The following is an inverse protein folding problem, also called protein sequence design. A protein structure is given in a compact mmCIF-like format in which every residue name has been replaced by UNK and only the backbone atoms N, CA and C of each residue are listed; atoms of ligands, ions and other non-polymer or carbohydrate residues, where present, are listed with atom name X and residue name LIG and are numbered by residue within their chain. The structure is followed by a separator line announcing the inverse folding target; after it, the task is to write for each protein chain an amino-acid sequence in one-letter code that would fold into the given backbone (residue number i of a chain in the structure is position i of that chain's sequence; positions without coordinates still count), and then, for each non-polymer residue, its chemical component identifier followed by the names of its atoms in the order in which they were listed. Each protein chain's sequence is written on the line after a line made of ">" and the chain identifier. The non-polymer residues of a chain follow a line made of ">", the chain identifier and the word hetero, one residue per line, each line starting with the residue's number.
data_IF_352144949078
#
_entry.id   IF_352144949078
#
_cell.length_a   1.000
_cell.length_b   1.000
_cell.length_c   1.000
_cell.angle_alpha   90.00
_cell.angle_beta   90.00
_cell.angle_gamma   90.00
#
_symmetry.space_group_name_H-M   'P 1'
#
loop_
_entity.id
_entity.type
_entity.pdbx_description
1 polymer ?
#
# COMPACT_ATOMS: atom_id res chain seq x y z
N UNK A 1 -4.95 9.18 -21.55
CA UNK A 1 -4.65 10.38 -21.88
C UNK A 1 -5.60 10.56 -23.35
N UNK A 2 -6.22 11.77 -23.91
CA UNK A 2 -6.74 11.89 -25.28
C UNK A 2 -6.09 13.51 -25.92
N UNK A 3 -5.38 13.62 -26.45
CA UNK A 3 -4.83 14.64 -27.17
C UNK A 3 -5.75 15.08 -27.71
N UNK A 4 -6.53 16.35 -27.52
CA UNK A 4 -7.15 16.72 -28.07
C UNK A 4 -6.88 18.25 -28.45
N UNK A 5 -6.95 18.52 -30.13
CA UNK A 5 -6.90 19.57 -30.61
C UNK A 5 -7.41 20.84 -30.00
N UNK A 6 -6.65 21.78 -29.14
CA UNK A 6 -6.95 22.81 -28.76
C UNK A 6 -8.08 23.33 -29.01
N UNK A 7 -9.27 24.30 -29.47
CA UNK A 7 -10.18 24.73 -30.37
C UNK A 7 -9.46 26.28 -30.86
N UNK A 8 -8.07 26.36 -30.15
CA UNK A 8 -7.73 27.84 -30.53
C UNK A 8 -5.73 27.25 -31.15
N UNK A 9 -6.07 27.41 -32.46
CA UNK A 9 -4.85 26.95 -33.70
C UNK A 9 -3.35 26.72 -32.81
N UNK A 10 -2.90 26.01 -32.57
CA UNK A 10 -1.40 25.98 -32.47
C UNK A 10 -1.43 24.91 -30.76
N UNK A 11 -1.94 25.35 -29.81
CA UNK A 11 -1.84 24.77 -28.65
C UNK A 11 -2.26 23.10 -28.79
N UNK A 12 -1.28 22.37 -28.33
CA UNK A 12 -1.58 20.89 -27.90
C UNK A 12 -1.92 20.84 -26.29
N UNK A 13 -3.61 20.94 -26.13
CA UNK A 13 -4.11 20.80 -25.11
C UNK A 13 -3.41 18.79 -24.46
N UNK A 14 -3.62 18.85 -23.29
CA UNK A 14 -2.78 17.80 -22.41
C UNK A 14 -4.34 17.68 -21.10
N UNK A 15 -5.30 16.61 -20.94
CA UNK A 15 -5.82 16.48 -19.90
C UNK A 15 -5.12 15.29 -18.66
N UNK A 16 -5.01 16.03 -17.43
CA UNK A 16 -4.43 14.54 -16.68
C UNK A 16 -5.27 13.96 -15.75
N UNK A 17 -5.51 12.74 -15.71
CA UNK A 17 -6.65 12.00 -15.38
C UNK A 17 -6.51 12.60 -13.56
N UNK A 18 -7.63 12.93 -13.53
CA UNK A 18 -8.51 13.11 -12.21
C UNK A 18 -7.30 11.97 -10.99
N UNK A 19 -6.79 12.15 -9.99
CA UNK A 19 -6.53 11.31 -8.98
C UNK A 19 -7.46 10.75 -8.27
N UNK A 20 -7.92 9.73 -7.77
CA UNK A 20 -9.13 9.46 -6.96
C UNK A 20 -8.87 10.04 -5.53
N UNK A 21 -9.08 10.20 -4.88
CA UNK A 21 -9.08 10.22 -3.53
C UNK A 21 -9.52 9.33 -2.53
N UNK A 22 -8.02 8.65 -1.78
CA UNK A 22 -9.02 7.58 -0.69
C UNK A 22 -8.80 7.97 0.56
N UNK A 23 -10.18 7.82 1.15
CA UNK A 23 -9.97 8.01 2.54
C UNK A 23 -10.42 7.17 3.80
N UNK A 24 -10.59 7.33 5.00
CA UNK A 24 -10.86 6.42 5.84
C UNK A 24 -10.16 6.67 7.29
N UNK A 25 -10.38 5.75 7.96
CA UNK A 25 -10.24 5.69 9.62
C UNK A 25 -9.42 4.99 9.62
N UNK A 26 -7.81 5.13 10.98
CA UNK A 26 -7.22 4.00 10.93
C UNK A 26 -7.89 3.95 13.12
N UNK A 27 -7.65 2.48 13.07
CA UNK A 27 -7.95 2.47 14.39
C UNK A 27 -6.57 1.29 15.22
N UNK A 28 -6.80 1.25 16.16
CA UNK A 28 -5.63 0.20 17.20
C UNK A 28 -6.81 -0.83 17.31
N UNK A 29 -6.03 -1.64 18.40
CA UNK A 29 -6.43 -2.93 18.36
C UNK A 29 -7.96 -2.72 19.50
N UNK A 30 -8.10 -1.44 20.38
CA UNK A 30 -8.68 -0.83 21.37
C UNK A 30 -9.74 -0.10 20.33
N UNK A 31 -9.85 0.29 19.60
CA UNK A 31 -10.61 0.87 18.69
C UNK A 31 -10.46 2.81 18.85
N UNK A 32 -8.99 2.94 19.41
CA UNK A 32 -8.97 4.20 19.75
C UNK A 32 -8.21 4.55 18.36
N UNK A 33 -8.28 6.01 17.90
CA UNK A 33 -7.75 6.38 16.78
C UNK A 33 -5.95 6.45 16.98
N UNK A 34 -5.87 6.08 15.82
CA UNK A 34 -4.46 6.01 15.55
C UNK A 34 -3.40 7.63 14.68
N UNK A 35 -3.51 8.53 15.56
CA UNK A 35 -2.69 9.30 15.53
C UNK A 35 -1.54 9.65 14.92
N UNK A 36 -1.22 10.40 14.11
CA UNK A 36 0.18 10.59 12.83
C UNK A 36 0.56 9.12 12.67
N UNK A 37 0.10 8.16 12.48
CA UNK A 37 -0.08 7.10 12.11
C UNK A 37 0.69 7.17 10.44
N UNK A 38 1.80 6.40 9.97
CA UNK A 38 2.86 6.94 8.83
C UNK A 38 1.59 5.91 8.24
N UNK A 39 1.17 7.05 6.32
CA UNK A 39 0.24 6.13 5.91
C UNK A 39 0.98 5.97 4.62
N UNK A 40 1.20 4.44 4.00
CA UNK A 40 2.05 4.34 2.71
C UNK A 40 1.12 3.58 1.78
N UNK A 41 1.09 4.22 0.73
CA UNK A 41 0.63 3.57 -0.47
C UNK A 41 1.84 3.21 -1.79
N UNK A 42 2.05 1.83 -1.96
CA UNK A 42 2.70 1.31 -3.03
C UNK A 42 2.44 0.48 -3.71
N UNK A 43 2.78 0.69 -5.07
CA UNK A 43 2.09 -0.63 -6.23
C UNK A 43 2.31 -1.64 -5.95
N UNK A 44 1.39 -1.92 -6.53
CA UNK A 44 1.04 -3.98 -6.52
C UNK A 44 1.11 -4.51 -7.99
N UNK A 45 2.07 -4.26 -8.76
CA UNK A 45 2.64 -5.05 -9.50
C UNK A 45 4.08 -5.15 -9.83
N UNK A 46 4.53 -6.60 -9.69
CA UNK A 46 5.88 -6.81 -9.82
C UNK A 46 6.42 -5.65 -11.21
N UNK A 47 7.34 -4.97 -10.50
CA UNK A 47 7.97 -3.43 -11.31
C UNK A 47 9.06 -4.59 -12.59
N UNK A 48 8.68 -5.46 -13.15
CA UNK A 48 9.41 -5.88 -14.16
C UNK A 48 9.12 -5.45 -15.51
N UNK A 49 8.61 -4.53 -15.51
CA UNK A 49 8.15 -3.78 -16.76
C UNK A 49 9.32 -3.01 -16.76
N UNK A 50 10.40 -2.73 -17.47
CA UNK A 50 11.57 -2.09 -17.76
C UNK A 50 10.56 -0.59 -18.81
N UNK A 51 11.19 0.39 -18.04
CA UNK A 51 10.68 1.65 -18.69
C UNK A 51 10.52 1.69 -20.07
N UNK A 52 11.36 0.91 -21.24
CA UNK A 52 11.22 0.84 -22.20
C UNK A 52 10.74 -0.19 -22.71
N UNK A 53 10.13 -1.35 -21.72
CA UNK A 53 9.29 -2.40 -22.04
C UNK A 53 7.53 -1.47 -21.99
N UNK A 54 7.43 -0.42 -21.12
CA UNK A 54 6.41 0.12 -20.74
C UNK A 54 6.01 0.97 -22.23
N UNK A 55 6.70 2.00 -22.57
CA UNK A 55 7.15 2.51 -23.62
C UNK A 55 6.73 1.80 -25.33
N UNK A 56 7.26 0.70 -25.17
CA UNK A 56 7.22 -0.29 -26.34
C UNK A 56 5.74 -1.32 -26.27
N UNK A 57 5.43 -1.32 -25.39
CA UNK A 57 4.22 -2.05 -25.03
C UNK A 57 2.71 -1.00 -26.09
N UNK A 58 2.84 -1.41 -27.31
CA UNK A 58 1.87 -0.96 -27.89
C UNK A 58 0.44 -0.39 -26.90
N UNK A 59 -0.21 0.70 -27.32
CA UNK A 59 -1.46 1.14 -26.77
C UNK A 59 -2.79 0.23 -26.87
N UNK A 60 -2.96 -0.94 -25.81
CA UNK A 60 -4.08 -1.30 -26.42
C UNK A 60 -5.56 -0.51 -26.19
N UNK A 61 -6.17 -0.16 -26.94
CA UNK A 61 -7.22 1.26 -27.21
C UNK A 61 -8.36 0.22 -26.18
N UNK A 62 -8.19 -0.86 -25.65
CA UNK A 62 -9.28 -1.59 -24.98
C UNK A 62 -8.44 -1.37 -23.40
N UNK A 63 -7.48 -1.64 -23.21
CA UNK A 63 -7.26 -1.38 -21.88
C UNK A 63 -7.06 0.35 -20.93
N UNK A 64 -7.24 0.94 -20.82
CA UNK A 64 -7.10 2.51 -19.74
C UNK A 64 -5.61 1.85 -19.44
N UNK A 65 -4.54 3.07 -20.14
CA UNK A 65 -2.95 3.11 -20.14
C UNK A 65 -2.87 3.24 -18.44
N UNK A 66 -2.64 2.54 -17.76
CA UNK A 66 -1.71 2.26 -16.67
C UNK A 66 -0.57 2.69 -16.72
N UNK A 67 -0.22 4.22 -16.04
CA UNK A 67 0.72 5.27 -15.59
C UNK A 67 1.53 3.92 -14.45
N UNK A 68 2.35 4.01 -14.81
CA UNK A 68 3.54 3.40 -13.54
C UNK A 68 2.74 4.26 -12.30
N UNK A 69 2.11 3.26 -11.64
CA UNK A 69 1.35 3.72 -9.95
C UNK A 69 2.89 4.35 -9.29
N UNK A 70 2.94 5.56 -8.69
CA UNK A 70 4.26 5.93 -8.17
C UNK A 70 3.32 5.32 -6.35
N UNK A 71 4.56 5.05 -5.54
CA UNK A 71 4.15 4.90 -4.06
C UNK A 71 3.91 6.92 -3.58
N UNK A 72 2.75 6.64 -2.95
CA UNK A 72 2.55 7.80 -2.01
C UNK A 72 2.40 7.41 -0.43
N UNK A 73 2.54 8.73 0.04
CA UNK A 73 2.44 8.89 1.72
C UNK A 73 1.79 9.66 2.47
N UNK A 74 1.38 9.46 3.40
CA UNK A 74 0.63 10.34 4.19
C UNK A 74 0.92 10.58 6.04
N UNK A 75 0.07 11.06 6.82
CA UNK A 75 -0.16 10.48 8.23
C UNK A 75 -1.59 10.74 7.91
N UNK A 76 -1.96 9.52 9.51
CA UNK A 76 -3.61 9.94 9.50
C UNK A 76 -3.69 11.43 10.95
N UNK A 77 -4.80 11.85 10.78
CA UNK A 77 -5.27 13.16 11.58
C UNK A 77 -5.14 12.55 12.85
N UNK A 78 -5.21 13.62 14.39
CA UNK A 78 -5.21 13.09 15.42
C UNK A 78 -6.92 12.66 15.68
N UNK A 79 -7.86 12.38 14.85
CA UNK A 79 -8.68 11.60 14.63
C UNK A 79 -8.43 10.25 14.51
N UNK A 80 -7.56 9.70 13.67
CA UNK A 80 -7.13 8.57 12.93
C UNK A 80 -8.06 8.81 11.04
N UNK A 81 -8.22 9.55 11.03
CA UNK A 81 -9.01 10.12 10.03
C UNK A 81 -7.83 9.84 8.74
N UNK A 82 -7.88 9.79 7.43
CA UNK A 82 -6.81 10.28 6.61
C UNK A 82 -8.00 10.36 5.25
N UNK A 83 -6.87 11.15 4.39
CA UNK A 83 -7.46 11.95 2.88
C UNK A 83 -6.24 11.67 2.00
N UNK A 84 -6.06 10.99 1.40
CA UNK A 84 -5.35 11.04 0.28
C UNK A 84 -4.89 10.94 -1.11
N UNK A 85 -4.89 12.09 -1.93
CA UNK A 85 -5.34 11.68 -3.68
C UNK A 85 -4.27 10.67 -4.22
N UNK A 86 -4.38 9.73 -4.77
CA UNK A 86 -3.76 8.59 -5.11
C UNK A 86 -3.86 7.81 -6.17
N UNK A 87 -2.84 7.47 -7.41
CA UNK A 87 -2.58 6.90 -8.60
C UNK A 87 -3.69 6.16 -8.79
N UNK A 88 -4.31 5.89 -9.71
CA UNK A 88 -5.40 4.78 -9.86
C UNK A 88 -4.16 3.24 -10.11
N UNK A 89 -5.12 2.17 -9.75
CA UNK A 89 -4.46 0.83 -10.48
C UNK A 89 -4.32 0.06 -9.28
N UNK A 90 -3.65 -0.63 -8.85
CA UNK A 90 -3.59 -1.80 -7.69
C UNK A 90 -2.27 -1.59 -6.93
N UNK A 91 -2.74 -0.80 -5.71
CA UNK A 91 -1.89 -0.57 -4.59
C UNK A 91 -1.96 -1.31 -3.28
N UNK A 92 -0.68 -2.01 -2.44
CA UNK A 92 -0.88 -2.58 -0.95
C UNK A 92 -1.15 -0.60 -0.92
N UNK A 93 -1.57 -0.70 0.69
CA UNK A 93 -2.09 0.38 1.66
C UNK A 93 -1.65 -0.06 2.74
N UNK A 94 -0.63 0.71 3.22
CA UNK A 94 -0.03 0.42 4.87
C UNK A 94 -0.28 1.38 5.87
N UNK A 95 -0.57 1.01 7.05
CA UNK A 95 -0.76 1.87 7.87
C UNK A 95 0.78 1.25 9.32
N UNK A 96 1.71 2.12 8.73
CA UNK A 96 2.73 1.57 9.53
C UNK A 96 2.82 2.07 11.16
N UNK A 97 2.42 1.18 12.28
CA UNK A 97 2.35 1.43 13.50
C UNK A 97 4.23 1.70 13.72
N UNK A 98 4.41 2.70 14.87
CA UNK A 98 6.08 2.45 15.67
C UNK A 98 6.48 1.46 15.63
N UNK A 99 7.67 1.32 15.86
CA UNK A 99 8.07 -0.12 16.32
C UNK A 99 8.16 -0.24 18.15
N UNK A 100 7.93 0.67 18.44
CA UNK A 100 8.21 0.80 20.03
C UNK A 100 6.33 0.32 20.36
N UNK A 101 5.27 0.45 19.34
CA UNK A 101 4.03 0.46 20.32
C UNK A 101 3.89 -1.13 20.13
N UNK A 102 4.64 -2.09 20.23
CA UNK A 102 4.65 -3.23 19.86
C UNK A 102 3.06 -3.71 19.18
N UNK A 103 2.55 -2.87 18.15
CA UNK A 103 1.37 -3.92 17.36
C UNK A 103 2.08 -3.96 15.92
N UNK A 104 1.29 -4.63 15.26
CA UNK A 104 1.81 -4.99 13.71
C UNK A 104 0.94 -3.84 12.87
N UNK A 105 1.68 -3.89 11.98
CA UNK A 105 0.92 -2.76 10.66
C UNK A 105 -0.03 -3.38 10.46
N UNK A 106 -1.04 -2.24 9.96
CA UNK A 106 -2.58 -2.43 9.15
C UNK A 106 -2.01 -2.52 7.73
N UNK A 107 -2.80 -3.97 7.07
CA UNK A 107 -2.23 -4.32 5.59
C UNK A 107 -3.11 -4.48 4.90
N UNK A 108 -3.68 -3.32 4.31
CA UNK A 108 -4.60 -3.80 2.81
C UNK A 108 -3.55 -4.35 1.38
N UNK A 109 -3.50 -5.67 1.05
CA UNK A 109 -2.29 -5.58 -0.11
C UNK A 109 -3.66 -5.68 -1.30
N UNK A 110 -2.78 -4.93 -2.74
CA UNK A 110 -3.73 -5.53 -4.03
C UNK A 110 -5.29 -4.50 -4.10
N UNK A 111 -5.01 -3.65 -2.97
CA UNK A 111 -6.32 -2.81 -3.39
C UNK A 111 -6.24 -1.81 -4.51
N UNK A 112 -7.72 -2.24 -5.42
CA UNK A 112 -8.02 -1.80 -6.84
C UNK A 112 -8.65 -0.47 -6.16
N UNK A 113 -8.52 0.79 -7.14
CA UNK A 113 -8.30 2.10 -7.21
C UNK A 113 -8.74 2.52 -8.07
N UNK A 114 -10.13 2.78 -8.27
CA UNK A 114 -10.78 2.83 -9.95
C UNK A 114 -11.00 4.23 -9.85
N UNK A 115 -10.55 4.37 -11.38
CA UNK A 115 -10.82 5.90 -11.83
C UNK A 115 -12.08 6.36 -11.94
N UNK A 116 -13.60 6.04 -12.03
CA UNK A 116 -14.45 5.76 -12.37
C UNK A 116 -14.94 7.37 -12.39
N UNK A 117 -14.47 8.47 -13.43
CA UNK A 117 -15.25 9.65 -13.71
C UNK A 117 -16.64 10.52 -12.35
N UNK A 118 -17.48 9.23 -12.25
CA UNK A 118 -18.74 9.71 -10.93
C UNK A 118 -18.33 9.63 -9.61
N UNK A 119 -17.40 8.90 -8.86
CA UNK A 119 -16.81 9.05 -8.25
C UNK A 119 -15.30 8.52 -7.46
N UNK A 120 -14.76 9.99 -7.78
CA UNK A 120 -13.31 10.40 -7.25
C UNK A 120 -13.14 9.62 -5.84
N UNK A 121 -13.65 9.63 -5.19
CA UNK A 121 -13.81 9.31 -3.51
C UNK A 121 -14.08 7.88 -3.16
N UNK A 122 -12.77 7.19 -3.05
CA UNK A 122 -12.56 5.94 -2.38
C UNK A 122 -12.87 5.80 -0.76
N UNK A 123 -14.25 5.17 -0.57
CA UNK A 123 -13.79 5.40 0.85
C UNK A 123 -13.46 3.76 1.94
N UNK A 124 -12.51 3.58 2.07
CA UNK A 124 -11.71 2.63 2.81
C UNK A 124 -12.18 1.85 3.78
N UNK A 125 -13.64 2.87 4.97
CA UNK A 125 -13.99 2.70 6.08
C UNK A 125 -13.21 1.96 7.00
N UNK A 126 -12.83 2.39 7.85
CA UNK A 126 -11.96 1.41 9.12
C UNK A 126 -10.91 0.69 8.97
N UNK A 127 -9.17 1.13 9.08
CA UNK A 127 -7.91 -0.29 9.24
C UNK A 127 -8.19 -0.21 10.53
N UNK A 128 -8.55 -1.31 10.88
CA UNK A 128 -8.11 -2.15 12.73
C UNK A 128 -7.29 -2.92 12.58
N UNK A 129 -6.03 -1.89 13.26
CA UNK A 129 -4.93 -3.02 13.65
C UNK A 129 -5.53 -3.65 14.57
N UNK A 130 -4.92 -5.18 14.13
CA UNK A 130 -4.87 -6.07 15.39
C UNK A 130 -4.09 -6.37 16.40
N UNK A 131 -4.30 -7.28 17.39
CA UNK A 131 -3.67 -7.95 18.11
C UNK A 131 -2.48 -8.48 17.13
N UNK A 132 -1.31 -8.75 18.08
CA UNK A 132 -0.11 -9.48 17.27
C UNK A 132 0.19 -10.98 17.87
N UNK A 133 0.16 -11.64 16.62
CA UNK A 133 1.37 -12.57 17.01
C UNK A 133 2.79 -12.80 16.99
N UNK A 134 3.35 -12.86 18.03
CA UNK A 134 4.39 -12.51 18.21
C UNK A 134 5.58 -13.45 17.77
N UNK A 135 6.43 -12.47 16.74
CA UNK A 135 7.29 -13.73 16.52
C UNK A 135 9.11 -13.35 17.21
N UNK A 136 9.47 -14.08 17.65
CA UNK A 136 10.79 -14.22 18.93
C UNK A 136 11.78 -14.83 17.94
N UNK A 137 13.10 -14.18 17.86
CA UNK A 137 14.45 -15.08 17.69
C UNK A 137 15.90 -14.46 17.98
N UNK A 138 16.98 -15.03 17.92
CA UNK A 138 18.18 -14.62 17.99
C UNK A 138 18.41 -14.68 16.93
N UNK A 139 19.53 -13.47 16.29
CA UNK A 139 20.36 -13.48 15.46
C UNK A 139 21.53 -13.04 15.58
N UNK A 140 22.35 -13.83 15.02
CA UNK A 140 23.62 -14.18 15.39
C UNK A 140 24.39 -14.25 14.11
N UNK A 141 26.24 -13.95 14.35
CA UNK A 141 27.15 -14.42 12.97
C UNK A 141 28.08 -16.09 13.32
N UNK A 142 29.44 -15.33 12.84
CA UNK A 142 30.38 -16.10 13.01
C UNK A 142 31.31 -15.98 13.93
N UNK A 143 30.88 -14.41 14.91
CA UNK A 143 31.44 -13.53 15.78
C UNK A 143 30.68 -13.76 16.92
N UNK A 144 29.46 -14.17 17.14
CA UNK A 144 28.79 -14.05 18.39
C UNK A 144 27.05 -13.43 17.81
N UNK A 145 26.30 -12.42 18.83
CA UNK A 145 25.18 -12.56 18.60
C UNK A 145 25.47 -10.88 18.27
N UNK A 146 24.28 -10.37 17.05
CA UNK A 146 24.41 -9.37 16.24
C UNK A 146 23.58 -8.37 16.73
N UNK A 147 23.64 -7.27 17.55
CA UNK A 147 23.16 -6.44 18.11
C UNK A 147 22.50 -4.99 17.17
N UNK A 148 21.34 -4.69 17.62
CA UNK A 148 20.84 -3.51 16.58
C UNK A 148 20.84 -3.91 15.26
N UNK A 149 20.73 -5.28 15.02
CA UNK A 149 20.45 -5.63 13.46
C UNK A 149 18.66 -5.35 13.31
N UNK A 150 18.76 -4.71 12.29
CA UNK A 150 17.18 -4.35 11.92
C UNK A 150 16.24 -5.50 10.94
N UNK A 151 15.55 -6.29 11.75
CA UNK A 151 14.48 -7.56 11.44
C UNK A 151 13.35 -6.55 10.52
N UNK A 152 13.25 -7.21 9.43
CA UNK A 152 11.99 -6.68 8.87
C UNK A 152 11.26 -8.06 8.24
N UNK A 153 9.41 -8.27 8.03
CA UNK A 153 9.14 -9.69 7.52
C UNK A 153 7.98 -9.22 6.54
N UNK A 154 8.08 -9.47 5.24
CA UNK A 154 7.51 -9.53 4.51
C UNK A 154 6.23 -10.78 3.86
N UNK A 155 5.37 -10.16 3.09
CA UNK A 155 4.57 -11.01 2.84
C UNK A 155 4.32 -11.36 1.06
N UNK A 156 4.13 -12.30 0.24
CA UNK A 156 3.87 -12.26 -1.30
C UNK A 156 2.21 -12.54 -1.33
N UNK A 157 1.46 -11.94 -1.55
CA UNK A 157 0.27 -12.32 -1.80
C UNK A 157 -0.21 -12.80 -3.27
N UNK A 158 -0.76 -14.09 -2.89
CA UNK A 158 -1.35 -14.65 -4.36
C UNK A 158 -2.29 -13.89 -4.89
N UNK A 159 -2.34 -13.38 -6.44
CA UNK A 159 -3.83 -12.92 -7.46
C UNK A 159 -3.58 -14.32 -8.70
N UNK A 160 -4.11 -14.69 -8.38
CA UNK A 160 -4.67 -16.16 -9.02
C UNK A 160 -3.32 -16.95 -8.75
N UNK A 161 -3.15 -17.47 -10.03
CA UNK A 161 -2.10 -18.40 -10.44
C UNK A 161 -0.60 -17.49 -10.20
N UNK A 162 -0.52 -16.30 -10.06
CA UNK A 162 0.46 -15.13 -9.93
C UNK A 162 0.95 -14.91 -8.42
N UNK A 163 2.44 -14.80 -8.45
CA UNK A 163 2.93 -14.46 -7.46
C UNK A 163 2.66 -12.78 -7.19
N UNK A 164 2.51 -11.98 -6.57
CA UNK A 164 2.22 -10.98 -6.19
C UNK A 164 3.74 -10.16 -5.25
N UNK A 165 4.02 -8.51 -5.97
CA UNK A 165 5.26 -8.39 -5.14
C UNK A 165 5.22 -8.29 -3.74
N UNK A 166 6.35 -8.33 -3.00
CA UNK A 166 6.63 -8.48 -1.19
C UNK A 166 6.43 -7.36 -0.38
N UNK A 167 4.92 -7.32 0.08
CA UNK A 167 4.91 -6.13 0.91
C UNK A 167 5.12 -6.31 2.26
N UNK A 168 5.88 -5.29 2.86
CA UNK A 168 6.21 -5.08 4.08
C UNK A 168 4.95 -5.09 5.32
N UNK A 169 5.19 -6.15 6.57
CA UNK A 169 4.14 -6.45 7.10
C UNK A 169 4.20 -5.91 8.62
N UNK A 170 6.04 -5.77 8.39
CA UNK A 170 6.57 -5.40 10.06
C UNK A 170 7.63 -5.07 9.81
N UNK A 171 8.25 -4.19 11.10
CA UNK A 171 9.90 -4.51 11.23
C UNK A 171 10.01 -4.34 12.60
N UNK A 172 11.39 -4.61 13.32
CA UNK A 172 11.81 -4.37 14.61
C UNK A 172 13.72 -4.88 14.50
N UNK A 173 14.31 -4.18 15.69
CA UNK A 173 15.33 -4.52 15.79
C UNK A 173 15.87 -5.06 16.58
N UNK A 174 16.91 -6.02 16.58
CA UNK A 174 17.75 -6.91 17.48
C UNK A 174 18.02 -6.36 18.86
N UNK A 175 18.25 -6.62 19.87
CA UNK A 175 19.00 -5.87 21.24
C UNK A 175 20.07 -6.51 21.53
N UNK A 176 20.91 -5.76 22.18
CA UNK A 176 22.48 -5.80 22.81
C UNK A 176 22.54 -7.56 22.98
N UNK A 177 21.89 -8.45 22.89
CA UNK A 177 22.07 -9.71 23.14
C UNK A 177 21.66 -10.52 21.97
N UNK A 178 21.25 -9.88 20.80
CA UNK A 178 20.63 -9.96 19.44
C UNK A 178 19.40 -10.90 19.28
N UNK A 179 18.94 -10.43 20.55
CA UNK A 179 17.45 -10.89 20.80
C UNK A 179 16.50 -9.97 19.88
N UNK A 180 15.46 -10.24 19.29
CA UNK A 180 14.26 -9.56 18.58
C UNK A 180 13.01 -10.29 19.02
N UNK A 181 12.23 -9.20 19.50
CA UNK A 181 10.73 -9.40 19.00
C UNK A 181 9.61 -8.88 18.34
N UNK A 182 8.85 -9.15 17.09
CA UNK A 182 8.57 -9.26 16.01
C UNK A 182 7.03 -8.72 16.39
N UNK A 183 6.15 -7.83 16.57
CA UNK A 183 4.72 -8.01 16.05
C UNK A 183 4.30 -8.09 14.32
N UNK A 184 3.75 -9.04 14.43
CA UNK A 184 3.01 -9.40 13.05
C UNK A 184 1.34 -9.31 13.19
N UNK A 185 0.73 -9.07 12.22
CA UNK A 185 -0.39 -9.27 12.22
C UNK A 185 -0.85 -10.78 12.07
N UNK A 186 -2.14 -11.37 12.76
CA UNK A 186 -1.91 -12.92 13.33
C UNK A 186 -2.90 -13.22 12.23
N UNK A 187 -3.56 -12.50 11.14
CA UNK A 187 -4.09 -13.03 9.71
C UNK A 187 -3.55 -11.91 8.82
N UNK A 188 -3.89 -12.04 7.69
CA UNK A 188 -3.73 -11.02 6.55
C UNK A 188 -5.46 -11.29 5.29
N UNK A 189 -6.25 -10.35 5.68
CA UNK A 189 -7.20 -10.53 4.73
C UNK A 189 -6.70 -9.90 3.38
N UNK A 190 -6.71 -11.19 2.11
CA UNK A 190 -6.24 -10.87 0.93
C UNK A 190 -7.94 -10.37 0.68
N UNK A 191 -8.11 -9.06 -0.22
CA UNK A 191 -9.10 -8.56 -1.33
C UNK A 191 -9.50 -9.62 -1.66
N UNK A 192 -10.60 -10.60 -1.89
CA UNK A 192 -11.24 -11.59 -2.32
C UNK A 192 -11.31 -10.74 -4.21
N UNK A 193 -11.06 -11.70 -4.48
CA UNK A 193 -10.72 -11.43 -6.60
C UNK A 193 -12.30 -10.78 -6.94
N UNK A 194 -12.61 -11.21 -6.40
CA UNK A 194 -14.45 -10.63 -6.69
C UNK A 194 -14.80 -9.54 -6.07
N UNK A 195 -14.93 -8.49 -5.08
CA UNK A 195 -14.69 -7.34 -4.77
C UNK A 195 -15.46 -6.57 -5.76
N UNK A 196 -16.72 -7.33 -6.72
CA UNK A 196 -17.06 -5.94 -7.81
C UNK A 196 -18.35 -4.74 -6.27
N UNK A 197 -17.51 -3.90 -6.72
CA UNK A 197 -18.18 -2.55 -6.10
C UNK A 197 -19.81 -2.74 -6.03
N UNK A 198 -20.02 -2.20 -4.95
CA UNK A 198 -21.86 -2.44 -4.84
C UNK A 198 -22.24 -2.09 -6.21
N UNK A 199 -23.12 -2.05 -6.89
CA UNK A 199 -24.12 -1.34 -7.33
C UNK A 199 -24.81 -0.39 -6.99
N UNK A 200 -24.92 0.98 -7.09
CA UNK A 200 -25.57 1.88 -6.12
C UNK A 200 -27.55 1.84 -6.36
#
# INVERSE_FOLDING_TARGET
>A
WKIEADGGGSGLGFTLPKQPLVQGVALDPTGAPLASAPLLFSPAQPQDSSYAAIVRSKPDPSRPIFWPTRPQSGLTSDFGDFELPVDPGQMNVVVQMAPESGFPWAVIPNLLIDTADVTPVMDLGELSVRYPALAQGLISNDTGPVSYAVVRAWIQPKQGDSVGPLVQIGATSTDEAGVFVLPLPPSITLPAEDATPAEP
#
